data_IF_104266475542
#
_entry.id   IF_104266475542
#
_cell.length_a   1.000
_cell.length_b   1.000
_cell.length_c   1.000
_cell.angle_alpha   90.00
_cell.angle_beta   90.00
_cell.angle_gamma   90.00
#
_symmetry.space_group_name_H-M   'P 1'
#
loop_
_entity.id
_entity.type
_entity.pdbx_description
1 polymer ?
#
# COMPACT_ATOMS: atom_id res chain seq x y z
N UNK A 1 -14.67 -2.10 -3.39
CA UNK A 1 -15.21 -1.27 -2.37
C UNK A 1 -15.12 -1.71 -0.82
N UNK A 2 -14.88 -1.12 0.07
CA UNK A 2 -14.56 -1.30 1.43
C UNK A 2 -15.99 -2.02 2.00
N UNK A 3 -16.90 -1.66 1.62
CA UNK A 3 -18.66 -2.29 1.72
C UNK A 3 -18.20 -3.82 0.79
N UNK A 4 -17.44 -4.44 0.22
CA UNK A 4 -17.29 -4.92 -0.76
C UNK A 4 -18.20 -5.59 -2.07
N UNK A 5 -19.18 -4.48 -1.88
CA UNK A 5 -20.65 -4.50 -3.31
C UNK A 5 -20.01 -3.50 -4.26
N UNK A 6 -19.02 -3.36 -4.66
CA UNK A 6 -18.26 -2.40 -6.23
C UNK A 6 -16.85 -2.68 -6.08
N UNK A 7 -16.49 -2.66 -7.84
CA UNK A 7 -15.43 -3.43 -8.26
C UNK A 7 -14.80 -2.36 -9.29
N UNK A 8 -13.32 -2.83 -8.94
CA UNK A 8 -12.67 -1.68 -10.15
C UNK A 8 -12.20 -3.06 -11.46
N UNK A 9 -12.31 -2.99 -12.41
CA UNK A 9 -11.52 -3.73 -13.92
C UNK A 9 -10.02 -3.08 -13.67
N UNK A 10 -10.29 -1.44 -13.70
CA UNK A 10 -9.01 -0.82 -13.68
C UNK A 10 -8.51 -0.22 -12.83
N UNK A 11 -7.44 -0.72 -12.32
CA UNK A 11 -6.89 -0.21 -11.47
C UNK A 11 -5.74 1.13 -11.53
N UNK A 12 -6.08 2.18 -11.52
CA UNK A 12 -5.58 3.12 -12.27
C UNK A 12 -4.50 3.68 -11.38
N UNK A 13 -3.36 4.52 -11.52
CA UNK A 13 -2.21 5.32 -10.70
C UNK A 13 -2.49 6.34 -10.40
N UNK A 14 -3.45 7.23 -11.27
CA UNK A 14 -4.29 8.64 -11.89
C UNK A 14 -5.54 8.59 -12.71
N UNK A 15 -6.21 9.46 -12.24
CA UNK A 15 -7.19 9.72 -12.56
C UNK A 15 -7.29 11.27 -12.30
N UNK A 16 -7.79 12.20 -13.85
CA UNK A 16 -7.55 13.44 -13.98
C UNK A 16 -8.40 13.48 -14.54
N UNK A 17 -9.87 13.86 -13.64
CA UNK A 17 -11.10 14.37 -14.35
C UNK A 17 -11.19 15.30 -15.36
N UNK A 18 -10.04 16.49 -15.31
CA UNK A 18 -10.12 17.59 -16.62
C UNK A 18 -9.52 17.00 -17.34
N UNK A 19 -9.02 16.38 -17.61
CA UNK A 19 -8.30 15.60 -19.02
C UNK A 19 -9.32 14.91 -19.53
N UNK A 20 -9.86 14.05 -18.58
CA UNK A 20 -11.22 13.26 -19.11
C UNK A 20 -12.28 14.21 -20.03
N UNK A 21 -12.56 14.92 -19.64
CA UNK A 21 -13.94 16.45 -20.25
C UNK A 21 -12.87 16.91 -21.43
N UNK A 22 -11.73 17.07 -21.52
CA UNK A 22 -10.83 17.66 -22.90
C UNK A 22 -11.35 16.26 -23.90
N UNK A 23 -11.06 15.14 -23.70
CA UNK A 23 -10.59 14.27 -24.64
C UNK A 23 -12.52 13.93 -25.32
N UNK A 24 -13.24 13.98 -24.46
CA UNK A 24 -14.46 13.97 -24.97
C UNK A 24 -14.53 15.06 -25.53
N UNK A 25 -14.48 16.55 -25.45
CA UNK A 25 -14.91 17.88 -26.08
C UNK A 25 -14.05 18.02 -27.33
N UNK A 26 -13.22 17.43 -27.53
CA UNK A 26 -12.34 17.19 -28.82
C UNK A 26 -13.00 16.61 -30.03
N UNK A 27 -12.96 17.41 -31.33
CA UNK A 27 -13.01 16.62 -32.63
C UNK A 27 -12.72 15.43 -32.96
N UNK A 28 -13.11 14.27 -33.26
CA UNK A 28 -13.68 12.95 -34.24
C UNK A 28 -12.43 12.54 -33.80
N UNK A 29 -11.10 12.74 -33.95
CA UNK A 29 -9.63 11.89 -33.92
C UNK A 29 -9.30 11.36 -32.78
N UNK A 30 -10.39 11.67 -31.25
CA UNK A 30 -9.40 11.02 -30.24
C UNK A 30 -10.49 10.23 -29.47
N UNK A 31 -11.71 9.74 -30.31
CA UNK A 31 -13.07 8.80 -29.92
C UNK A 31 -11.87 7.54 -29.30
N UNK A 32 -11.19 7.33 -29.34
CA UNK A 32 -10.50 5.98 -29.25
C UNK A 32 -9.78 5.57 -27.92
N UNK A 33 -9.44 7.19 -27.57
CA UNK A 33 -8.74 7.18 -26.13
C UNK A 33 -9.98 6.62 -24.88
N UNK A 34 -9.12 4.82 -24.02
CA UNK A 34 -9.61 4.09 -23.20
C UNK A 34 -9.17 5.34 -22.11
N UNK A 35 -10.18 5.39 -21.41
CA UNK A 35 -9.94 5.66 -19.79
C UNK A 35 -10.52 4.80 -18.65
N UNK A 36 -9.77 4.60 -17.70
CA UNK A 36 -10.18 3.56 -16.60
C UNK A 36 -11.20 4.65 -15.94
N UNK A 37 -12.36 3.58 -15.34
CA UNK A 37 -13.68 3.80 -14.83
C UNK A 37 -12.72 4.74 -13.53
N UNK A 38 -13.75 5.87 -13.14
CA UNK A 38 -13.43 6.27 -12.08
C UNK A 38 -13.82 5.87 -10.78
N UNK A 39 -15.02 5.77 -10.63
CA UNK A 39 -15.73 5.31 -9.61
C UNK A 39 -15.73 3.32 -9.82
N UNK A 40 -15.94 2.80 -8.43
CA UNK A 40 -16.20 1.31 -8.84
C UNK A 40 -17.79 0.86 -8.72
N UNK A 41 -17.95 -0.03 -10.01
CA UNK A 41 -19.59 -0.29 -9.83
C UNK A 41 -19.58 -1.74 -9.27
N UNK A 42 -20.73 -2.52 -9.52
CA UNK A 42 -21.12 -3.78 -8.96
C UNK A 42 -20.72 -4.93 -10.01
N UNK A 43 -21.38 -4.42 -11.54
CA UNK A 43 -21.06 -5.40 -12.48
C UNK A 43 -20.61 -5.09 -13.56
N UNK A 44 -19.75 -5.88 -14.78
CA UNK A 44 -19.77 -5.23 -15.74
C UNK A 44 -20.05 -6.29 -16.52
N UNK A 45 -20.13 -5.50 -18.28
CA UNK A 45 -20.36 -6.69 -18.95
C UNK A 45 -19.40 -7.66 -19.26
N UNK A 46 -18.17 -7.71 -19.07
CA UNK A 46 -17.27 -8.77 -19.21
C UNK A 46 -16.79 -8.70 -17.27
N UNK A 47 -17.75 -9.83 -16.77
CA UNK A 47 -17.24 -9.70 -15.13
C UNK A 47 -16.90 -10.72 -14.21
N UNK A 48 -15.03 -10.35 -14.84
CA UNK A 48 -13.87 -11.51 -14.63
C UNK A 48 -13.56 -11.32 -13.17
N UNK A 49 -13.23 -9.56 -12.94
CA UNK A 49 -13.29 -9.13 -11.80
C UNK A 49 -13.99 -9.55 -10.09
N UNK A 50 -14.92 -9.17 -10.40
CA UNK A 50 -15.49 -9.73 -8.77
C UNK A 50 -15.19 -11.09 -8.53
N UNK A 51 -15.44 -11.99 -9.07
CA UNK A 51 -15.57 -13.29 -8.96
C UNK A 51 -13.96 -13.82 -8.66
N UNK A 52 -13.19 -13.16 -9.36
CA UNK A 52 -11.77 -13.15 -8.94
C UNK A 52 -10.80 -12.66 -7.74
N UNK A 53 -11.61 -11.73 -7.69
CA UNK A 53 -11.10 -11.41 -5.92
C UNK A 53 -11.66 -11.71 -5.24
N UNK A 54 -12.94 -12.06 -5.07
CA UNK A 54 -13.95 -12.83 -4.09
C UNK A 54 -13.35 -14.28 -4.05
N UNK A 55 -12.64 -15.07 -4.89
CA UNK A 55 -12.15 -16.46 -4.73
C UNK A 55 -10.61 -16.21 -4.07
N UNK A 56 -10.26 -15.16 -5.02
CA UNK A 56 -8.46 -14.94 -4.21
C UNK A 56 -8.70 -14.35 -2.32
N UNK A 57 -9.40 -13.39 -1.92
CA UNK A 57 -9.44 -12.92 -0.88
C UNK A 57 -10.04 -14.38 0.39
N UNK A 58 -10.80 -15.32 -0.23
CA UNK A 58 -11.17 -16.36 0.31
C UNK A 58 -9.76 -17.65 0.13
N UNK A 59 -8.71 -17.46 -0.47
CA UNK A 59 -7.98 -18.39 -0.27
C UNK A 59 -6.46 -17.66 -0.21
N UNK A 60 -6.77 -16.44 0.87
CA UNK A 60 -5.63 -16.16 1.04
C UNK A 60 -4.86 -16.94 2.56
N UNK A 61 -5.19 -17.29 3.04
CA UNK A 61 -4.77 -17.89 4.26
C UNK A 61 -3.53 -19.21 3.42
N UNK A 62 -3.53 -19.64 2.29
CA UNK A 62 -3.12 -20.51 1.08
C UNK A 62 -1.14 -19.77 1.22
N UNK A 63 -1.35 -18.71 1.28
CA UNK A 63 0.20 -17.59 0.81
C UNK A 63 0.56 -17.02 2.42
N UNK A 64 -0.45 -17.68 3.50
CA UNK A 64 0.54 -16.88 4.88
C UNK A 64 1.76 -17.94 5.08
N UNK A 65 1.71 -18.98 4.72
CA UNK A 65 2.93 -20.30 5.17
C UNK A 65 3.52 -20.94 3.55
N UNK A 66 4.65 -20.70 3.08
CA UNK A 66 5.27 -22.12 2.83
C UNK A 66 6.13 -22.79 3.35
N UNK A 67 6.25 -24.29 3.13
CA UNK A 67 7.59 -25.10 4.10
C UNK A 67 7.18 -26.19 2.94
N UNK A 68 8.64 -26.78 3.52
CA UNK A 68 9.33 -27.91 3.04
C UNK A 68 9.48 -28.72 3.64
N UNK A 69 10.45 -29.90 4.02
CA UNK A 69 10.51 -31.00 5.00
C UNK A 69 11.41 -30.03 5.95
N UNK A 70 12.30 -29.25 5.70
CA UNK A 70 13.31 -29.01 7.45
C UNK A 70 12.81 -27.34 7.30
N UNK A 71 12.13 -26.49 6.20
CA UNK A 71 11.51 -24.94 7.09
C UNK A 71 10.30 -24.90 6.81
N UNK A 72 9.72 -24.51 7.89
CA UNK A 72 8.54 -23.21 7.60
C UNK A 72 8.93 -21.77 7.06
N UNK A 73 8.60 -21.13 6.01
CA UNK A 73 8.68 -19.86 5.53
C UNK A 73 7.18 -19.12 6.02
N UNK A 74 7.33 -18.17 7.00
CA UNK A 74 6.10 -17.52 7.16
C UNK A 74 6.10 -16.07 6.32
N UNK A 75 5.67 -15.85 5.23
CA UNK A 75 5.64 -15.36 4.55
C UNK A 75 4.50 -13.82 4.49
N UNK A 76 3.04 -14.19 4.84
CA UNK A 76 2.80 -12.94 4.96
C UNK A 76 2.26 -13.00 6.80
N UNK A 77 1.93 -12.08 7.12
CA UNK A 77 1.90 -11.28 8.61
C UNK A 77 0.46 -11.15 9.04
N UNK A 78 -0.57 -12.66 9.78
CA UNK A 78 -1.91 -12.13 9.82
C UNK A 78 -1.94 -13.19 11.13
N UNK A 79 -3.22 -12.56 11.86
CA UNK A 79 -3.18 -12.67 12.86
C UNK A 79 -4.15 -14.57 12.55
N UNK A 80 -3.77 -16.00 12.89
CA UNK A 80 -3.84 -17.01 11.98
C UNK A 80 -3.65 -17.96 13.11
N UNK A 81 -4.26 -19.16 12.75
CA UNK A 81 -3.88 -20.43 13.24
C UNK A 81 -3.79 -21.58 12.11
N UNK A 82 -2.64 -22.14 12.65
CA UNK A 82 -2.13 -22.91 11.21
C UNK A 82 -1.58 -24.71 11.76
N UNK A 83 -1.90 -25.43 10.99
CA UNK A 83 -1.45 -27.19 11.28
C UNK A 83 -0.63 -27.50 10.06
N UNK A 84 0.98 -27.86 10.13
CA UNK A 84 1.66 -27.80 9.14
C UNK A 84 1.75 -29.46 9.29
N UNK A 85 1.38 -30.35 9.60
CA UNK A 85 2.02 -32.09 8.84
C UNK A 85 2.45 -31.99 11.17
N UNK A 86 1.58 -31.99 12.07
CA UNK A 86 1.75 -31.72 13.66
C UNK A 86 2.38 -30.68 13.93
N UNK A 87 2.94 -29.67 13.30
CA UNK A 87 3.83 -28.15 13.34
C UNK A 87 2.51 -26.99 13.92
N UNK A 88 2.30 -26.86 15.14
CA UNK A 88 1.05 -25.85 15.09
C UNK A 88 1.93 -24.41 15.36
N UNK A 89 1.09 -23.74 14.45
CA UNK A 89 1.78 -22.39 14.52
C UNK A 89 0.63 -21.29 14.66
N UNK A 90 0.99 -20.27 15.51
CA UNK A 90 -0.37 -19.13 16.14
C UNK A 90 0.47 -17.77 15.91
N UNK A 91 0.19 -17.11 15.20
CA UNK A 91 0.55 -15.90 14.91
C UNK A 91 -0.73 -14.87 15.81
N UNK A 92 -0.49 -13.65 16.28
CA UNK A 92 -0.82 -12.93 16.34
C UNK A 92 -0.20 -11.11 16.51
N UNK A 93 -1.25 -10.50 15.93
CA UNK A 93 -0.87 -9.32 15.28
C UNK A 93 -1.88 -8.34 14.61
N UNK A 94 -1.33 -7.23 14.46
CA UNK A 94 -2.72 -6.15 13.98
C UNK A 94 -2.06 -5.69 12.68
N UNK A 95 -0.88 -6.21 11.99
CA UNK A 95 -0.55 -5.98 10.66
C UNK A 95 -1.94 -6.21 9.93
N UNK A 96 -1.60 -4.95 8.83
CA UNK A 96 -0.63 -3.77 8.41
C UNK A 96 -0.66 -2.76 9.68
N UNK A 97 -1.22 -2.75 10.09
CA UNK A 97 -1.26 -1.55 11.13
C UNK A 97 -0.45 -1.33 12.21
N UNK A 98 0.00 -2.57 12.76
CA UNK A 98 1.04 -2.51 13.29
C UNK A 98 2.19 -3.04 13.32
N UNK A 99 3.37 -2.94 13.41
CA UNK A 99 4.43 -4.05 12.93
C UNK A 99 5.00 -5.29 14.18
N UNK A 100 4.56 -5.38 15.44
CA UNK A 100 4.51 -6.49 16.32
C UNK A 100 3.99 -7.73 15.95
N UNK A 101 4.76 -8.50 15.43
CA UNK A 101 3.74 -9.83 15.39
C UNK A 101 4.33 -11.24 16.36
N UNK A 102 3.75 -11.37 17.29
CA UNK A 102 3.84 -12.49 18.08
C UNK A 102 3.52 -14.17 17.23
N UNK A 103 4.94 -15.01 17.55
CA UNK A 103 4.52 -16.48 16.54
C UNK A 103 5.25 -17.36 17.93
N UNK A 104 4.01 -18.02 18.19
CA UNK A 104 4.05 -19.27 18.51
C UNK A 104 3.83 -20.72 18.22
N UNK A 105 5.10 -21.85 18.15
CA UNK A 105 5.01 -22.70 17.90
C UNK A 105 4.37 -23.97 18.83
N UNK A 106 3.61 -25.18 18.19
CA UNK A 106 3.67 -25.91 19.46
C UNK A 106 4.04 -27.02 18.48
N UNK A 107 4.64 -28.50 18.84
CA UNK A 107 4.78 -29.77 18.13
C UNK A 107 6.04 -29.70 16.99
N UNK A 108 6.14 -30.79 16.20
CA UNK A 108 6.97 -30.51 14.88
C UNK A 108 8.14 -30.53 15.40
N UNK A 109 9.31 -30.30 14.12
CA UNK A 109 10.53 -30.35 14.49
C UNK A 109 11.14 -29.38 13.27
N UNK A 110 10.55 -28.85 12.20
CA UNK A 110 10.88 -27.82 11.75
C UNK A 110 11.18 -26.42 11.84
N UNK A 111 12.47 -25.83 11.06
CA UNK A 111 12.98 -24.35 11.45
C UNK A 111 12.06 -22.92 11.07
N UNK A 112 12.19 -22.29 11.43
CA UNK A 112 10.76 -21.27 10.93
C UNK A 112 11.50 -19.88 10.26
N UNK A 113 11.38 -19.50 9.48
CA UNK A 113 12.20 -18.76 8.37
C UNK A 113 11.08 -16.95 8.33
N UNK A 114 11.39 -16.30 9.14
CA UNK A 114 10.23 -15.08 8.98
C UNK A 114 11.16 -13.82 8.13
N UNK A 115 10.04 -13.81 7.19
CA UNK A 115 10.20 -12.61 5.70
C UNK A 115 10.29 -11.22 6.47
N UNK A 116 11.65 -11.05 6.33
CA UNK A 116 11.41 -8.99 6.71
C UNK A 116 11.93 -8.64 5.11
N UNK A 117 10.19 -7.95 4.87
CA UNK A 117 10.07 -7.19 4.38
C UNK A 117 11.09 -6.24 3.77
N UNK A 118 11.41 -5.77 2.62
CA UNK A 118 12.52 -5.04 1.82
C UNK A 118 11.91 -3.77 2.50
N UNK A 119 10.61 -2.86 2.31
CA UNK A 119 10.61 -1.92 2.67
C UNK A 119 10.56 -1.62 4.53
N UNK A 120 10.53 -2.60 5.43
CA UNK A 120 10.77 -2.36 6.93
C UNK A 120 12.97 -2.15 6.56
N UNK A 121 13.11 -1.40 7.35
CA UNK A 121 14.50 -0.97 7.23
C UNK A 121 15.35 -1.13 8.87
N UNK A 122 14.39 -1.10 9.77
CA UNK A 122 14.49 -1.19 11.38
C UNK A 122 13.53 -2.11 11.89
N UNK A 123 14.05 -2.90 12.74
CA UNK A 123 13.39 -4.52 13.10
C UNK A 123 14.14 -4.89 14.37
N UNK A 124 13.20 -5.64 15.19
CA UNK A 124 13.83 -6.72 16.19
C UNK A 124 13.01 -8.01 16.14
N UNK A 125 13.93 -8.69 16.88
CA UNK A 125 13.42 -9.95 16.77
C UNK A 125 13.89 -10.73 18.31
N UNK A 126 12.94 -11.21 18.92
CA UNK A 126 13.57 -11.95 19.90
C UNK A 126 12.62 -13.38 19.94
N UNK A 127 13.56 -14.28 20.57
CA UNK A 127 12.96 -15.61 20.98
C UNK A 127 12.79 -15.76 22.74
N UNK A 128 11.95 -15.71 23.19
CA UNK A 128 11.62 -16.07 24.59
C UNK A 128 11.92 -14.61 25.21
N UNK A 129 11.99 -14.03 24.66
CA UNK A 129 12.31 -12.57 25.07
C UNK A 129 14.02 -12.41 25.00
N UNK A 130 14.81 -12.66 24.31
CA UNK A 130 15.94 -12.94 24.12
C UNK A 130 16.24 -12.44 22.53
N UNK A 131 16.98 -11.52 22.35
CA UNK A 131 17.54 -10.54 21.24
C UNK A 131 18.06 -11.78 20.33
N UNK A 132 17.72 -12.09 18.79
CA UNK A 132 17.78 -12.87 18.20
C UNK A 132 18.82 -12.10 16.99
N UNK A 133 20.14 -12.01 17.15
CA UNK A 133 21.02 -11.41 16.20
C UNK A 133 21.63 -12.10 15.01
N UNK A 134 20.56 -12.05 14.16
CA UNK A 134 20.71 -12.74 12.77
C UNK A 134 20.50 -12.10 11.55
N UNK A 135 20.77 -11.64 10.69
CA UNK A 135 21.19 -11.27 8.96
C UNK A 135 20.04 -11.87 8.43
N UNK A 136 19.23 -11.46 7.48
CA UNK A 136 18.57 -12.35 6.69
C UNK A 136 18.68 -12.17 5.58
N UNK A 137 19.15 -13.84 5.19
CA UNK A 137 19.15 -14.80 4.18
C UNK A 137 18.19 -14.47 2.92
N UNK A 138 18.50 -13.99 1.70
CA UNK A 138 17.33 -13.82 0.89
C UNK A 138 16.24 -12.77 1.39
N UNK A 139 15.89 -12.49 2.30
CA UNK A 139 14.94 -11.41 3.02
C UNK A 139 13.96 -12.60 4.06
N UNK A 140 14.84 -13.44 4.65
CA UNK A 140 14.10 -14.70 5.96
C UNK A 140 15.34 -14.80 7.27
N UNK A 141 14.94 -14.25 7.85
CA UNK A 141 15.72 -14.34 9.45
C UNK A 141 15.02 -15.86 9.37
N UNK A 142 15.87 -16.92 10.02
CA UNK A 142 15.73 -18.25 10.24
C UNK A 142 16.38 -18.73 11.80
N UNK A 143 15.08 -19.03 12.69
CA UNK A 143 15.41 -18.81 13.58
C UNK A 143 14.76 -20.79 14.52
N UNK A 144 15.58 -21.38 15.26
CA UNK A 144 15.63 -23.10 15.61
C UNK A 144 14.50 -22.61 16.85
N UNK A 145 13.14 -22.87 16.83
CA UNK A 145 12.76 -23.04 17.59
C UNK A 145 12.04 -24.56 18.53
N UNK A 146 11.70 -24.62 19.59
CA UNK A 146 11.78 -25.77 20.59
C UNK A 146 9.83 -25.36 20.82
N UNK A 147 9.44 -26.34 21.16
CA UNK A 147 8.04 -26.97 21.02
C UNK A 147 7.59 -25.81 23.14
N UNK A 148 6.60 -25.05 22.00
CA UNK A 148 6.42 -23.63 23.05
C UNK A 148 7.15 -22.57 23.29
N UNK A 149 7.92 -22.41 21.87
CA UNK A 149 9.14 -21.15 22.07
C UNK A 149 7.66 -19.78 21.66
N UNK A 150 8.33 -18.88 21.49
CA UNK A 150 7.63 -17.17 20.86
C UNK A 150 8.72 -16.65 20.42
N UNK A 151 8.11 -16.93 19.15
CA UNK A 151 9.24 -15.12 19.06
C UNK A 151 8.28 -14.31 18.67
N UNK A 152 9.16 -12.77 19.04
CA UNK A 152 8.42 -11.44 18.70
C UNK A 152 9.45 -10.39 17.77
N UNK A 153 8.40 -10.42 16.47
CA UNK A 153 9.34 -9.93 15.31
C UNK A 153 8.50 -7.91 15.61
N UNK A 154 9.19 -6.90 15.95
CA UNK A 154 8.44 -5.91 15.84
C UNK A 154 9.23 -5.06 14.62
N UNK A 155 8.36 -4.42 13.47
CA UNK A 155 8.70 -3.97 12.31
C UNK A 155 8.80 -2.31 12.13
N UNK A 156 9.05 -1.81 12.43
CA UNK A 156 9.16 -0.44 12.08
C UNK A 156 8.12 -0.09 10.97
N UNK A 157 7.19 1.30 10.94
CA UNK A 157 6.43 0.83 10.10
C UNK A 157 6.80 2.06 10.23
N UNK A 158 7.40 2.55 8.56
CA UNK A 158 7.63 4.43 8.18
C UNK A 158 7.41 4.81 7.26
N UNK A 159 7.06 5.98 7.01
CA UNK A 159 6.52 6.86 5.86
C UNK A 159 7.75 6.75 5.17
N UNK A 160 7.64 6.32 4.05
CA UNK A 160 8.71 6.83 2.80
C UNK A 160 8.24 7.28 1.86
N UNK A 161 9.51 8.10 1.12
CA UNK A 161 9.60 8.60 -0.22
C UNK A 161 9.74 7.55 -1.35
N UNK A 162 9.15 7.40 -2.44
CA UNK A 162 9.66 6.37 -3.39
C UNK A 162 10.06 7.04 -4.86
N UNK A 163 10.96 6.44 -5.23
CA UNK A 163 11.08 7.25 -6.87
C UNK A 163 11.12 6.47 -7.57
N UNK A 164 11.09 6.68 -8.69
CA UNK A 164 11.13 5.62 -10.10
C UNK A 164 12.19 5.39 -10.66
N UNK A 165 12.61 4.15 -11.22
CA UNK A 165 14.02 4.45 -12.00
C UNK A 165 13.88 5.23 -13.10
N UNK A 166 15.04 6.16 -13.63
CA UNK A 166 14.70 6.98 -14.62
C UNK A 166 13.88 6.70 -15.43
N UNK A 167 13.99 5.82 -16.08
CA UNK A 167 14.08 5.09 -17.41
C UNK A 167 12.05 5.08 -17.43
N UNK A 168 11.97 5.55 -16.17
CA UNK A 168 10.31 5.55 -16.27
C UNK A 168 9.68 6.49 -16.70
N UNK A 169 9.50 6.64 -17.89
CA UNK A 169 9.60 8.23 -18.66
C UNK A 169 8.57 9.28 -17.77
N UNK A 170 7.40 7.99 -17.40
CA UNK A 170 6.06 8.70 -17.00
C UNK A 170 6.00 9.21 -15.65
N UNK A 171 7.08 8.59 -14.60
CA UNK A 171 7.25 9.24 -13.17
C UNK A 171 8.25 10.61 -12.76
N UNK A 172 8.77 10.84 -14.12
CA UNK A 172 10.08 11.65 -13.77
C UNK A 172 9.54 13.21 -13.10
N UNK A 173 10.63 13.18 -12.30
CA UNK A 173 10.19 14.43 -11.27
C UNK A 173 9.01 14.47 -10.87
N UNK A 174 8.38 12.69 -10.14
CA UNK A 174 7.45 12.39 -9.67
C UNK A 174 7.93 11.59 -8.36
N UNK A 175 7.37 11.53 -6.96
CA UNK A 175 7.23 10.56 -6.19
C UNK A 175 5.62 10.32 -5.40
N UNK A 176 6.18 8.45 -5.03
CA UNK A 176 5.06 7.69 -4.18
C UNK A 176 5.55 8.06 -3.00
N UNK A 177 4.54 7.81 -1.82
CA UNK A 177 4.64 8.15 -0.99
C UNK A 177 3.70 6.45 -0.25
N UNK A 178 4.46 6.19 0.73
CA UNK A 178 4.28 4.63 1.13
C UNK A 178 4.63 4.60 2.66
N UNK A 179 3.46 3.99 3.25
CA UNK A 179 3.48 3.88 5.27
C UNK A 179 3.42 1.86 5.29
N UNK A 180 4.55 1.84 6.11
CA UNK A 180 5.02 0.29 5.88
C UNK A 180 4.62 -0.38 4.70
N UNK A 181 3.61 -1.37 4.23
CA UNK A 181 3.31 -2.00 3.05
C UNK A 181 2.31 -1.36 2.08
N UNK A 182 1.77 -0.06 3.16
CA UNK A 182 0.83 0.17 2.06
C UNK A 182 1.42 1.58 0.98
N UNK A 183 1.34 1.69 -0.08
CA UNK A 183 1.14 2.61 -1.22
C UNK A 183 0.02 3.49 -0.92
N UNK A 184 0.63 5.18 -1.11
CA UNK A 184 -0.69 6.14 -0.47
C UNK A 184 -0.87 6.55 -1.75
N UNK A 185 -1.85 7.54 -1.71
CA UNK A 185 -2.57 7.90 -2.91
C UNK A 185 -2.82 9.49 -2.28
N UNK A 186 -3.58 10.58 -3.18
CA UNK A 186 -3.99 11.72 -2.79
C UNK A 186 -5.14 11.43 -3.48
N UNK A 187 -6.33 12.07 -3.00
CA UNK A 187 -7.41 12.50 -3.56
C UNK A 187 -8.19 13.57 -3.44
N UNK A 188 -8.83 14.23 -4.70
CA UNK A 188 -9.32 15.62 -4.64
C UNK A 188 -10.37 15.53 -3.73
N UNK A 189 -10.89 15.07 -3.01
CA UNK A 189 -11.86 15.37 -1.87
C UNK A 189 -11.43 15.82 -0.22
N UNK A 190 -9.64 15.18 -0.36
CA UNK A 190 -9.14 15.93 0.59
C UNK A 190 -8.54 16.79 0.26
N UNK A 191 -7.87 17.52 -0.82
CA UNK A 191 -6.85 17.57 -1.20
C UNK A 191 -7.32 19.16 -1.98
N UNK A 192 -8.02 18.82 -2.31
CA UNK A 192 -9.26 20.25 -3.51
C UNK A 192 -8.63 20.36 -4.63
N UNK A 193 -9.42 20.35 -5.71
CA UNK A 193 -9.41 20.97 -7.09
C UNK A 193 -8.93 19.36 -7.88
N UNK A 194 -7.87 19.74 -8.50
CA UNK A 194 -6.96 19.32 -9.44
C UNK A 194 -5.67 18.70 -9.12
N UNK A 195 -5.39 17.76 -9.01
CA UNK A 195 -4.40 17.00 -7.95
C UNK A 195 -2.86 17.20 -8.84
N UNK A 196 -2.56 18.13 -10.27
CA UNK A 196 -1.75 18.08 -11.16
C UNK A 196 -0.36 18.92 -11.10
N UNK A 197 -1.32 20.47 -10.36
CA UNK A 197 -0.61 21.36 -9.95
C UNK A 197 0.11 20.61 -7.98
N UNK A 198 -0.35 19.84 -7.75
CA UNK A 198 0.49 19.76 -5.85
C UNK A 198 1.46 18.97 -6.14
N UNK A 199 2.55 19.47 -5.84
CA UNK A 199 3.85 18.96 -5.43
C UNK A 199 4.45 18.55 -3.46
N UNK A 200 4.67 17.49 -3.71
CA UNK A 200 4.93 17.24 -2.11
C UNK A 200 6.48 17.90 -1.77
N UNK A 201 6.95 18.07 -0.46
CA UNK A 201 7.54 18.94 -0.11
C UNK A 201 8.59 18.27 1.27
N UNK A 202 9.62 17.90 0.79
CA UNK A 202 10.57 17.41 1.65
C UNK A 202 10.89 15.48 1.73
N UNK A 203 10.97 15.24 3.09
CA UNK A 203 10.80 13.35 3.14
C UNK A 203 10.16 13.17 4.22
N UNK A 204 9.60 13.89 5.25
CA UNK A 204 8.69 13.25 5.99
C UNK A 204 7.25 13.73 6.39
N UNK A 205 6.57 12.67 6.64
CA UNK A 205 5.40 12.91 6.88
C UNK A 205 5.22 12.59 8.16
N UNK A 206 3.49 12.77 8.49
CA UNK A 206 3.47 12.38 9.72
C UNK A 206 1.95 11.22 9.87
N UNK A 207 2.11 10.52 10.37
CA UNK A 207 1.07 9.37 10.25
C UNK A 207 -0.22 9.93 10.99
N UNK A 208 -1.59 9.93 10.62
CA UNK A 208 -2.74 9.73 11.73
C UNK A 208 -3.54 8.81 10.99
N UNK A 209 -5.26 9.03 11.70
CA UNK A 209 -5.83 8.33 11.05
C UNK A 209 -7.12 8.65 10.36
N UNK A 210 -7.56 8.47 9.63
CA UNK A 210 -8.88 8.81 8.77
C UNK A 210 -10.16 7.89 9.59
N UNK A 211 -11.07 9.05 10.28
CA UNK A 211 -12.10 8.37 10.58
C UNK A 211 -13.29 8.26 9.92
N UNK A 212 -13.39 8.66 8.55
CA UNK A 212 -14.26 8.21 7.69
C UNK A 212 -13.91 6.74 6.82
N UNK A 213 -12.70 6.46 6.75
CA UNK A 213 -12.16 5.28 6.45
C UNK A 213 -11.89 4.37 7.25
N UNK A 214 -11.73 4.10 9.00
CA UNK A 214 -11.71 3.46 9.45
C UNK A 214 -9.92 2.99 9.49
N UNK A 215 -9.17 3.72 9.12
CA UNK A 215 -7.32 3.17 7.96
C UNK A 215 -6.57 4.71 9.06
N UNK A 216 -5.20 4.01 8.63
CA UNK A 216 -4.48 5.22 8.87
C UNK A 216 -4.02 6.03 7.60
N UNK A 217 -3.96 7.18 7.99
CA UNK A 217 -3.47 8.50 6.84
C UNK A 217 -1.88 9.13 7.08
N UNK A 218 -1.48 9.53 6.22
CA UNK A 218 -0.15 9.87 5.99
C UNK A 218 -0.64 12.07 5.89
N UNK A 219 0.18 12.53 6.59
CA UNK A 219 -0.03 13.82 6.22
C UNK A 219 1.47 14.60 5.66
N UNK A 220 1.43 14.76 4.63
CA UNK A 220 2.83 15.07 3.75
C UNK A 220 3.15 16.98 3.53
N UNK A 221 3.81 17.51 3.88
CA UNK A 221 4.23 18.91 3.56
C UNK A 221 3.90 18.77 1.99
N UNK A 222 2.99 20.18 1.68
CA UNK A 222 2.84 19.97 0.15
C UNK A 222 2.98 22.01 -0.19
N UNK A 223 2.97 22.25 -1.75
CA UNK A 223 2.52 23.16 -2.68
C UNK A 223 1.87 23.21 -3.40
N UNK A 224 0.96 24.25 -3.38
CA UNK A 224 0.27 23.91 -4.76
C UNK A 224 0.42 25.34 -5.64
N UNK A 225 0.91 24.91 -6.88
CA UNK A 225 1.18 26.12 -7.72
C UNK A 225 0.15 26.54 -8.70
N UNK A 226 0.18 28.47 -8.83
CA UNK A 226 -0.50 29.20 -9.50
C UNK A 226 -0.11 30.34 -10.03
N UNK A 227 -0.67 30.33 -11.82
CA UNK A 227 -0.83 31.04 -12.53
C UNK A 227 -1.36 32.05 -13.25
N UNK A 228 -0.82 33.56 -13.56
CA UNK A 228 -2.27 34.31 -13.70
C UNK A 228 -2.79 34.60 -15.05
N UNK A 229 -1.80 33.74 -16.68
CA UNK A 229 -2.27 33.41 -17.61
C UNK A 229 -1.59 31.91 -17.74
N UNK A 230 -2.33 31.83 -18.92
CA UNK A 230 -1.92 30.63 -19.82
C UNK A 230 -0.97 30.28 -19.73
N UNK A 231 0.35 31.23 -20.18
CA UNK A 231 1.85 31.22 -19.97
C UNK A 231 2.39 32.60 -19.07
N UNK A 232 2.94 31.81 -17.99
CA UNK A 232 3.87 33.03 -16.89
C UNK A 232 5.46 32.75 -16.93
N UNK A 233 5.91 33.67 -16.79
CA UNK A 233 7.25 33.73 -16.49
C UNK A 233 7.16 33.26 -14.67
N UNK A 234 6.76 32.85 -13.98
CA UNK A 234 6.35 33.21 -12.61
C UNK A 234 5.57 32.30 -12.67
N UNK A 235 5.40 31.39 -10.85
CA UNK A 235 4.70 30.62 -10.54
C UNK A 235 4.43 30.73 -9.24
N UNK A 236 3.39 30.93 -8.24
CA UNK A 236 2.93 31.39 -7.03
C UNK A 236 2.81 30.17 -6.22
N UNK A 237 3.53 29.82 -5.55
CA UNK A 237 3.12 28.49 -4.62
C UNK A 237 2.78 28.80 -3.09
N UNK A 238 1.71 28.13 -2.99
CA UNK A 238 0.74 28.09 -1.72
C UNK A 238 1.34 26.96 -0.84
N UNK A 239 1.94 27.31 0.42
CA UNK A 239 2.18 26.20 1.34
C UNK A 239 0.94 25.10 1.59
N UNK A 240 0.78 23.85 1.63
CA UNK A 240 -0.33 22.96 2.72
C UNK A 240 -0.12 21.87 2.99
N UNK A 241 -1.23 21.16 3.53
CA UNK A 241 -0.38 19.66 4.30
C UNK A 241 -1.50 19.00 3.39
N UNK A 242 -0.81 18.11 2.64
CA UNK A 242 -1.52 17.02 1.67
C UNK A 242 -1.99 16.10 2.66
N UNK A 243 -3.00 15.12 2.37
CA UNK A 243 -3.50 14.38 3.34
C UNK A 243 -3.32 13.22 2.35
N UNK A 244 -3.06 12.30 2.28
CA UNK A 244 -2.82 10.92 1.39
C UNK A 244 -3.95 9.85 2.70
N UNK A 245 -4.16 8.52 1.96
CA UNK A 245 -4.75 7.27 2.43
C UNK A 245 -4.38 6.47 1.48
N UNK A 246 -4.40 4.85 2.15
CA UNK A 246 -4.17 3.86 1.35
C UNK A 246 -4.66 3.66 0.10
N UNK A 247 -3.78 3.47 -0.91
CA UNK A 247 -4.11 3.28 -2.31
C UNK A 247 -5.72 2.43 -2.29
N UNK A 248 -5.55 1.67 -2.02
CA UNK A 248 -6.62 -0.06 -2.13
C UNK A 248 -8.36 1.25 -1.43
N UNK A 249 -8.10 2.16 -0.74
CA UNK A 249 -9.04 3.23 -0.43
C UNK A 249 -9.30 3.83 -0.74
N UNK A 250 -8.90 4.51 -2.18
CA UNK A 250 -9.45 5.44 -2.75
C UNK A 250 -10.64 4.60 -3.52
N UNK A 251 -11.71 5.96 -3.78
CA UNK A 251 -12.90 5.87 -4.55
C UNK A 251 -14.09 5.48 -3.72
N UNK A 252 -13.75 5.34 -2.27
CA UNK A 252 -15.40 4.73 -1.24
C UNK A 252 -15.78 6.23 -0.97
N UNK A 253 -15.49 7.57 -1.52
CA UNK A 253 -16.10 8.93 -0.81
C UNK A 253 -16.90 9.77 -1.97
N UNK A 254 -16.38 8.95 -2.94
CA UNK A 254 -17.64 10.26 -4.57
C UNK A 254 -16.10 9.62 -5.26
N UNK A 255 -16.64 10.32 -6.34
CA UNK A 255 -15.64 11.02 -7.77
C UNK A 255 -15.32 12.33 -7.47
N UNK A 256 -13.84 11.99 -7.58
CA UNK A 256 -12.68 13.08 -7.59
C UNK A 256 -11.56 12.70 -8.79
N UNK A 257 -10.49 13.56 -8.47
CA UNK A 257 -9.26 13.54 -8.79
C UNK A 257 -8.44 12.35 -7.92
N UNK A 258 -7.72 11.69 -8.06
CA UNK A 258 -6.78 10.94 -7.18
C UNK A 258 -4.94 10.30 -8.19
N UNK A 259 -4.16 10.21 -7.62
CA UNK A 259 -2.79 9.84 -8.12
C UNK A 259 -1.58 9.31 -7.09
N UNK A 260 -1.34 8.47 -7.66
CA UNK A 260 0.23 8.07 -6.44
C UNK A 260 1.43 8.81 -6.45
N UNK A 261 1.65 8.99 -7.85
CA UNK A 261 2.90 9.86 -8.28
C UNK A 261 2.40 11.42 -7.99
N UNK A 262 3.10 11.98 -7.26
CA UNK A 262 2.71 13.51 -7.24
C UNK A 262 4.01 14.19 -7.21
N UNK A 263 4.42 15.39 -7.85
CA UNK A 263 5.40 16.14 -8.44
C UNK A 263 6.26 16.55 -7.12
N UNK A 264 7.45 16.31 -7.37
CA UNK A 264 8.42 17.05 -6.73
C UNK A 264 8.28 18.72 -6.27
N UNK A 265 8.84 19.34 -5.01
CA UNK A 265 8.91 20.80 -5.54
C UNK A 265 10.69 20.83 -5.69
#
# INVERSE_FOLDING_TARGET
SLDGKSFFYENAQEIDLEKRKIVRGALHENRNTHFPITQRVEVFGCSCCPPNVTRFISSIGDFVYNYDDETVYVNQYMDSTADIDGLKIVQKTNYPYDGRVALTITGGNRRIALRIPSWCRMWTLTLNGKVVTAEPVKGYVFVDMADGDETLLDMRLDVKVVHADPRVAADRGMRAVTYGPFVMCIEGVDNGGSLTDVKLVGNTGTVGFDESLGLPCVYFPAVRGETDGLYSDTVRSTRFTAKMIPYFAFANRGECDMRIWVGEE
#
